data_IF_678420143933
#
_entry.id   IF_678420143933
#
_cell.length_a   1.000
_cell.length_b   1.000
_cell.length_c   1.000
_cell.angle_alpha   90.00
_cell.angle_beta   90.00
_cell.angle_gamma   90.00
#
_symmetry.space_group_name_H-M   'P 1'
#
loop_
_entity.id
_entity.type
_entity.pdbx_description
1 polymer ?
#
# COMPACT_ATOMS: atom_id res chain seq x y z
N UNK A 1 10.76 10.15 -10.50
CA UNK A 1 10.32 8.40 -10.79
C UNK A 1 10.38 7.83 -9.50
N UNK A 2 9.49 7.23 -8.54
CA UNK A 2 9.64 6.75 -6.91
C UNK A 2 9.47 5.22 -7.38
N UNK A 3 10.30 4.12 -7.85
CA UNK A 3 9.93 2.72 -8.23
C UNK A 3 9.46 2.46 -6.29
N UNK A 4 8.26 1.67 -6.33
CA UNK A 4 7.81 1.21 -5.66
C UNK A 4 8.55 0.04 -5.20
N UNK A 5 9.63 -0.62 -4.27
CA UNK A 5 10.64 -1.81 -4.39
C UNK A 5 9.85 -2.85 -4.43
N UNK A 6 9.22 -3.35 -5.56
CA UNK A 6 8.44 -4.88 -5.24
C UNK A 6 9.23 -5.95 -5.64
N UNK A 7 9.62 -6.48 -4.16
CA UNK A 7 10.66 -7.50 -4.69
C UNK A 7 10.36 -8.71 -6.00
N UNK A 8 11.26 -8.80 -6.97
CA UNK A 8 11.22 -9.65 -7.95
C UNK A 8 10.63 -10.87 -8.07
N UNK A 9 9.72 -11.19 -6.68
CA UNK A 9 8.82 -12.09 -6.83
C UNK A 9 7.60 -11.89 -6.99
N UNK A 10 7.26 -10.34 -6.89
CA UNK A 10 5.82 -10.20 -7.41
C UNK A 10 5.95 -10.30 -8.64
N UNK A 11 4.76 -11.22 -9.14
CA UNK A 11 3.92 -11.09 -10.75
C UNK A 11 2.88 -10.07 -11.23
N UNK A 12 1.99 -9.73 -9.91
CA UNK A 12 0.92 -8.62 -10.05
C UNK A 12 0.29 -8.56 -9.00
N UNK A 13 -0.98 -7.64 -8.95
CA UNK A 13 -1.83 -7.15 -7.89
C UNK A 13 -3.38 -7.14 -8.90
N UNK A 14 -4.39 -7.75 -8.07
CA UNK A 14 -5.63 -8.00 -8.40
C UNK A 14 -6.58 -7.32 -7.72
N UNK A 15 -7.74 -7.07 -8.40
CA UNK A 15 -9.00 -6.93 -8.00
C UNK A 15 -9.69 -8.03 -7.58
N UNK A 16 -10.05 -8.63 -6.58
CA UNK A 16 -11.39 -9.17 -6.59
C UNK A 16 -12.89 -8.58 -6.24
N UNK A 17 -13.73 -8.75 -6.79
CA UNK A 17 -14.99 -8.68 -6.65
C UNK A 17 -15.78 -9.32 -5.49
N UNK A 18 -15.08 -9.95 -4.84
CA UNK A 18 -15.74 -10.72 -3.34
C UNK A 18 -15.81 -9.32 -2.79
N UNK A 19 -16.88 -9.46 -1.30
CA UNK A 19 -16.78 -8.45 -0.59
C UNK A 19 -16.38 -9.05 1.18
N UNK A 20 -15.45 -8.30 1.53
CA UNK A 20 -15.11 -7.20 1.37
C UNK A 20 -13.76 -6.72 0.51
N UNK A 21 -13.88 -6.13 -1.15
CA UNK A 21 -12.89 -6.33 -2.20
C UNK A 21 -11.59 -5.99 -1.68
N UNK A 22 -10.50 -6.91 -2.33
CA UNK A 22 -9.12 -7.16 -1.65
C UNK A 22 -8.24 -6.96 -2.99
N UNK A 23 -6.95 -6.16 -2.33
CA UNK A 23 -5.96 -6.59 -3.60
C UNK A 23 -5.21 -7.64 -2.79
N UNK A 24 -5.50 -8.39 -4.00
CA UNK A 24 -4.27 -10.09 -4.01
C UNK A 24 -2.64 -9.31 -4.03
N UNK A 25 -2.10 -9.41 -3.71
CA UNK A 25 -0.25 -9.51 -4.41
C UNK A 25 0.00 -10.90 -4.63
N UNK A 26 0.30 -10.92 -5.74
CA UNK A 26 0.53 -12.33 -6.30
C UNK A 26 2.31 -12.81 -6.34
N UNK A 27 2.65 -13.57 -5.56
CA UNK A 27 4.07 -14.34 -5.54
C UNK A 27 4.12 -15.33 -6.16
N UNK A 28 5.49 -15.61 -7.16
CA UNK A 28 5.31 -16.54 -8.09
C UNK A 28 6.63 -17.48 -6.88
N UNK A 29 6.46 -18.77 -6.50
CA UNK A 29 7.11 -19.41 -5.19
C UNK A 29 7.71 -20.74 -6.21
N UNK A 30 7.78 -20.72 -7.12
CA UNK A 30 9.06 -21.67 -8.09
C UNK A 30 8.79 -22.79 -7.40
N UNK A 31 8.27 -23.96 -8.94
CA UNK A 31 8.21 -25.17 -8.25
C UNK A 31 7.29 -25.98 -9.53
N UNK A 32 5.58 -25.72 -9.78
CA UNK A 32 4.57 -25.88 -10.42
C UNK A 32 3.56 -24.93 -11.09
N UNK A 33 3.96 -24.02 -11.25
CA UNK A 33 3.31 -22.97 -11.55
C UNK A 33 1.96 -22.44 -10.44
N UNK A 34 2.77 -22.73 -9.36
CA UNK A 34 2.22 -22.12 -8.07
C UNK A 34 1.78 -20.88 -7.68
N UNK A 35 0.64 -20.07 -7.48
CA UNK A 35 0.33 -18.65 -7.78
C UNK A 35 0.48 -18.20 -6.18
N UNK A 36 0.93 -17.92 -4.88
CA UNK A 36 0.95 -17.52 -3.47
C UNK A 36 0.00 -16.09 -4.15
N UNK A 37 -1.34 -15.95 -3.29
CA UNK A 37 -1.99 -14.74 -3.33
C UNK A 37 -2.29 -14.61 -1.64
N UNK A 38 -1.93 -13.33 -1.18
CA UNK A 38 -2.24 -13.12 -0.01
C UNK A 38 -2.77 -11.90 -0.35
N UNK A 39 -3.36 -11.45 0.81
CA UNK A 39 -4.47 -10.32 1.24
C UNK A 39 -3.81 -9.39 1.81
N UNK A 40 -3.25 -8.28 1.05
CA UNK A 40 -2.39 -7.19 1.58
C UNK A 40 -3.23 -6.35 2.26
N UNK A 41 -4.58 -5.50 1.59
CA UNK A 41 -5.13 -5.01 2.52
C UNK A 41 -6.83 -4.99 1.80
N UNK A 42 -7.44 -4.67 2.37
CA UNK A 42 -8.79 -4.24 1.83
C UNK A 42 -8.36 -2.97 0.84
N UNK A 43 -9.04 -2.98 0.03
CA UNK A 43 -9.58 -2.10 -0.83
C UNK A 43 -10.23 -0.73 -0.35
N UNK A 44 -11.22 -1.21 0.70
CA UNK A 44 -12.45 -0.13 1.95
C UNK A 44 -10.87 0.56 2.58
N UNK A 45 -9.82 -0.13 3.23
CA UNK A 45 -9.05 0.60 3.14
C UNK A 45 -7.79 1.97 2.24
N UNK A 46 -8.06 2.18 1.65
CA UNK A 46 -7.27 2.78 0.63
C UNK A 46 -7.47 4.07 0.64
N UNK A 47 -6.87 5.38 0.77
CA UNK A 47 -7.30 6.43 0.83
C UNK A 47 -6.31 7.17 0.17
N UNK A 48 -6.88 8.25 -0.78
CA UNK A 48 -6.24 9.78 -1.36
C UNK A 48 -5.27 9.64 -0.80
N UNK A 49 -4.15 10.60 -1.48
CA UNK A 49 -2.94 11.27 -1.02
C UNK A 49 -3.29 12.04 -0.26
N UNK A 50 -4.05 13.09 -0.72
CA UNK A 50 -5.33 14.09 -0.31
C UNK A 50 -6.08 13.78 1.37
N UNK A 51 -6.03 12.83 1.51
CA UNK A 51 -6.88 12.36 2.81
C UNK A 51 -5.86 12.09 3.47
N UNK A 52 -4.93 10.74 3.14
CA UNK A 52 -3.89 10.44 3.92
C UNK A 52 -2.78 11.82 4.55
N UNK A 53 -2.71 12.48 3.97
CA UNK A 53 -2.39 14.14 3.80
C UNK A 53 -2.81 14.81 5.02
N UNK A 54 -4.45 14.97 4.98
CA UNK A 54 -4.94 15.32 5.88
C UNK A 54 -5.07 14.34 7.86
N UNK A 55 -5.31 12.73 7.46
CA UNK A 55 -4.60 12.08 8.30
C UNK A 55 -3.60 12.40 9.21
N UNK A 56 -2.56 12.51 8.60
CA UNK A 56 -1.18 12.68 9.23
C UNK A 56 -0.77 14.32 9.63
N UNK A 57 -1.82 15.57 9.54
CA UNK A 57 -1.88 16.77 9.32
C UNK A 57 -0.39 17.30 8.95
N UNK A 58 -0.56 16.92 7.26
CA UNK A 58 0.87 17.23 6.82
C UNK A 58 0.64 17.71 5.38
N UNK A 59 1.29 18.11 4.54
CA UNK A 59 0.96 18.49 2.90
C UNK A 59 1.27 17.38 2.03
N UNK A 60 0.59 17.39 0.84
CA UNK A 60 0.40 16.08 0.10
C UNK A 60 1.81 15.96 -0.37
N UNK A 61 2.96 17.06 -0.46
CA UNK A 61 4.15 16.45 -0.72
C UNK A 61 5.07 15.57 -0.22
N UNK A 62 4.64 16.10 1.01
CA UNK A 62 5.47 15.35 2.05
C UNK A 62 5.17 13.44 2.21
N UNK A 63 3.92 13.20 1.75
CA UNK A 63 3.16 12.42 1.66
C UNK A 63 3.77 11.28 0.52
N UNK A 64 4.03 12.13 -0.81
CA UNK A 64 4.75 11.52 -2.09
C UNK A 64 6.46 11.26 -1.78
N UNK A 65 6.47 12.33 -1.12
CA UNK A 65 7.87 12.42 -0.67
C UNK A 65 8.32 10.83 0.67
N UNK A 66 7.47 10.61 1.46
CA UNK A 66 7.29 9.35 2.70
C UNK A 66 6.93 7.94 1.71
N UNK A 67 6.43 8.10 0.55
CA UNK A 67 6.19 6.98 -0.57
C UNK A 67 7.53 6.91 -0.74
N UNK A 68 8.42 8.10 -1.44
CA UNK A 68 9.28 7.94 -2.19
C UNK A 68 10.45 7.04 -1.43
N UNK A 69 10.33 7.33 -0.45
CA UNK A 69 11.43 7.62 0.47
C UNK A 69 10.97 5.83 1.30
N UNK A 70 9.98 5.52 1.20
CA UNK A 70 10.10 3.96 1.64
C UNK A 70 9.59 3.53 2.82
N UNK A 71 8.79 4.96 3.32
CA UNK A 71 8.29 5.36 4.49
C UNK A 71 6.98 5.11 4.61
N UNK A 72 6.29 5.14 3.77
CA UNK A 72 4.63 5.00 3.44
C UNK A 72 4.46 4.31 2.13
N UNK A 73 3.18 2.91 2.34
CA UNK A 73 3.27 2.12 1.13
C UNK A 73 2.64 2.83 0.10
N UNK A 74 2.68 3.20 -1.29
CA UNK A 74 1.92 4.06 -2.25
C UNK A 74 1.24 2.74 -2.97
N UNK A 75 0.23 2.65 -3.77
CA UNK A 75 -0.45 1.69 -4.55
C UNK A 75 -1.13 2.23 -6.04
N UNK A 76 -0.91 2.06 -6.64
CA UNK A 76 -1.29 3.23 -7.93
C UNK A 76 -2.84 2.28 -8.88
N UNK A 77 -4.19 2.62 -8.85
CA UNK A 77 -5.25 1.75 -9.35
C UNK A 77 -5.75 2.95 -10.38
N UNK A 78 -5.46 2.54 -11.32
CA UNK A 78 -6.16 3.51 -13.07
C UNK A 78 -5.52 4.62 -12.86
N UNK A 79 -4.51 4.47 -11.82
CA UNK A 79 -3.58 6.22 -12.36
C UNK A 79 -3.65 7.20 -11.13
N UNK A 80 -4.44 6.30 -9.82
CA UNK A 80 -4.64 7.11 -8.90
C UNK A 80 -3.83 6.75 -8.08
N UNK A 81 -2.84 7.31 -7.03
CA UNK A 81 -1.76 7.06 -6.46
C UNK A 81 -2.98 6.95 -4.66
N UNK A 82 -2.42 6.19 -4.36
CA UNK A 82 -3.68 5.48 -2.99
C UNK A 82 -2.30 4.83 -2.06
N UNK A 83 -2.97 5.35 -0.67
CA UNK A 83 -2.02 4.38 0.91
C UNK A 83 -3.01 4.14 1.96
N UNK A 84 -2.80 2.72 1.80
CA UNK A 84 -3.62 1.75 2.79
C UNK A 84 -3.59 2.95 4.23
N UNK A 85 -5.00 2.86 5.18
CA UNK A 85 -5.31 3.32 6.37
C UNK A 85 -4.22 2.96 7.33
N UNK A 86 -4.35 1.48 7.09
CA UNK A 86 -3.78 0.87 8.12
C UNK A 86 -1.75 1.46 8.18
N UNK A 87 -1.19 1.48 7.37
CA UNK A 87 -0.36 2.01 7.05
C UNK A 87 0.38 3.58 7.46
N UNK A 88 -1.29 4.08 7.17
CA UNK A 88 -0.86 5.53 7.97
C UNK A 88 -0.98 5.45 9.17
N UNK A 89 -1.70 4.46 10.32
CA UNK A 89 -1.74 4.38 11.59
C UNK A 89 -0.41 4.01 12.02
N UNK A 90 0.09 2.77 11.39
CA UNK A 90 1.17 2.57 11.74
C UNK A 90 2.40 3.56 11.93
N UNK A 91 2.60 4.27 10.62
CA UNK A 91 3.74 5.37 10.59
C UNK A 91 3.41 6.86 11.23
N UNK A 92 2.80 6.95 11.60
CA UNK A 92 1.75 7.73 13.10
C UNK A 92 2.39 7.24 14.57
N UNK A 93 1.64 6.55 14.30
CA UNK A 93 2.19 5.25 15.66
C UNK A 93 3.81 5.28 16.24
N UNK A 94 4.28 4.97 14.59
CA UNK A 94 5.82 5.15 15.00
C UNK A 94 6.45 6.58 15.01
N UNK A 95 6.13 7.64 14.26
CA UNK A 95 6.08 8.74 14.32
C UNK A 95 6.02 9.69 15.77
N UNK A 96 5.01 8.97 16.83
CA UNK A 96 5.02 9.49 18.05
C UNK A 96 5.63 8.84 18.99
N UNK A 97 6.31 7.81 18.54
CA UNK A 97 7.01 7.12 19.71
C UNK A 97 6.22 5.75 20.52
N UNK A 98 4.95 6.07 19.78
CA UNK A 98 3.93 5.31 19.92
C UNK A 98 4.33 4.02 19.74
N UNK A 99 4.76 2.74 20.01
CA UNK A 99 4.65 1.43 19.38
C UNK A 99 3.66 1.02 20.12
N UNK A 100 2.77 -0.07 18.89
CA UNK A 100 1.55 -0.57 19.67
C UNK A 100 1.62 -1.71 20.37
#
# INVERSE_FOLDING_TARGET
MGEVDIPDSVVGAYHLEEEPAHILVVWDIGGEGGFMTQPLFAINDLLPVRKAAAALHTSRWTIYRWIKEGKLIGVTIGGLLLVPFSDIERFDNDRRGRLP
#
